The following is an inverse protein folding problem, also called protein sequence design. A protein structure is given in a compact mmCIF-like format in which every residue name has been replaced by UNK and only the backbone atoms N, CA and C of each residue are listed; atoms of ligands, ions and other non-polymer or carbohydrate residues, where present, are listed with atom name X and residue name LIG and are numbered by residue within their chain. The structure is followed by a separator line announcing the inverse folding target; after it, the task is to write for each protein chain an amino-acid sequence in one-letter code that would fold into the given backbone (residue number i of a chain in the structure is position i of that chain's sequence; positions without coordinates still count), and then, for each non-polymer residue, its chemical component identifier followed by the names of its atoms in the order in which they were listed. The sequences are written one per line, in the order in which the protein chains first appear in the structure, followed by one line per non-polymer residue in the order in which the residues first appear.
data_IF_503755700828
#
_entry.id   IF_503755700828
#
_cell.length_a   1.000
_cell.length_b   1.000
_cell.length_c   1.000
_cell.angle_alpha   90.00
_cell.angle_beta   90.00
_cell.angle_gamma   90.00
#
_symmetry.space_group_name_H-M   'P 1'
#
loop_
_entity.id
_entity.type
_entity.pdbx_description
1 polymer ?
#
# COMPACT_ATOMS: atom_id res chain seq x y z
N UNK A 1 -1.29 9.55 -22.82
CA UNK A 1 -2.45 9.30 -21.56
C UNK A 1 -2.35 10.35 -20.54
N UNK A 2 -3.72 10.99 -20.61
CA UNK A 2 -4.04 11.59 -19.71
C UNK A 2 -4.21 11.36 -18.16
N UNK A 3 -4.08 11.77 -17.18
CA UNK A 3 -4.17 11.52 -15.77
C UNK A 3 -5.11 10.41 -15.60
N UNK A 4 -6.08 10.03 -15.74
CA UNK A 4 -7.64 9.78 -15.71
C UNK A 4 -7.26 8.50 -16.06
N UNK A 5 -6.94 8.72 -17.65
CA UNK A 5 -6.69 7.44 -18.18
C UNK A 5 -5.11 6.25 -18.06
N UNK A 6 -3.88 7.33 -17.27
CA UNK A 6 -3.55 6.37 -16.54
C UNK A 6 -3.79 6.08 -15.09
N UNK A 7 -4.70 6.29 -14.61
CA UNK A 7 -4.97 6.14 -13.17
C UNK A 7 -5.91 4.27 -13.62
N UNK A 8 -6.64 4.97 -14.55
CA UNK A 8 -7.93 3.41 -14.86
C UNK A 8 -7.03 2.52 -15.43
N UNK A 9 -5.68 2.87 -16.44
CA UNK A 9 -5.05 1.45 -16.88
C UNK A 9 -4.40 1.17 -16.01
N UNK A 10 -4.03 1.75 -14.81
CA UNK A 10 -2.94 0.88 -13.74
C UNK A 10 -4.05 0.15 -12.62
N UNK A 11 -5.27 0.21 -12.68
CA UNK A 11 -6.44 -0.12 -11.90
C UNK A 11 -6.35 -1.26 -12.76
N UNK A 12 -6.61 -1.34 -14.07
CA UNK A 12 -7.09 -2.95 -14.89
C UNK A 12 -6.22 -3.49 -15.21
N UNK A 13 -4.59 -3.22 -14.82
CA UNK A 13 -3.71 -3.89 -14.67
C UNK A 13 -3.49 -4.70 -13.52
N UNK A 14 -3.40 -3.71 -12.43
CA UNK A 14 -3.29 -4.41 -11.10
C UNK A 14 -4.67 -5.51 -11.10
N UNK A 15 -6.05 -5.46 -11.82
CA UNK A 15 -6.80 -6.32 -11.45
C UNK A 15 -6.52 -7.53 -12.30
N UNK A 16 -6.37 -7.78 -13.88
CA UNK A 16 -6.24 -8.61 -14.25
C UNK A 16 -4.82 -8.97 -14.04
N UNK A 17 -3.49 -8.66 -13.40
CA UNK A 17 -2.38 -9.34 -12.76
C UNK A 17 -2.65 -9.57 -11.27
N UNK A 18 -3.56 -9.94 -10.87
CA UNK A 18 -4.18 -10.23 -9.14
C UNK A 18 -3.30 -11.34 -8.64
N UNK A 19 -3.34 -12.04 -9.44
CA UNK A 19 -3.14 -13.50 -8.96
C UNK A 19 -1.26 -13.77 -9.08
N UNK A 20 -0.62 -12.91 -9.79
CA UNK A 20 0.80 -12.50 -9.86
C UNK A 20 1.06 -11.50 -8.64
N UNK A 21 0.26 -10.58 -8.54
CA UNK A 21 0.40 -9.68 -7.37
C UNK A 21 0.50 -9.97 -6.20
N UNK A 22 -0.35 -11.19 -5.71
CA UNK A 22 -0.52 -12.02 -4.59
C UNK A 22 0.45 -13.31 -4.44
N UNK A 23 0.85 -13.27 -5.58
CA UNK A 23 2.52 -14.29 -5.28
C UNK A 23 3.42 -13.30 -4.84
N UNK A 24 3.63 -11.76 -5.30
CA UNK A 24 3.93 -10.92 -4.93
C UNK A 24 4.11 -10.83 -3.19
N UNK A 25 2.95 -10.70 -2.48
CA UNK A 25 2.38 -10.31 -1.40
C UNK A 25 3.20 -11.03 -0.18
N UNK A 26 3.19 -12.32 -1.12
CA UNK A 26 3.75 -13.44 -0.42
C UNK A 26 5.31 -13.89 -0.49
N UNK A 27 5.90 -13.12 -1.16
CA UNK A 27 7.55 -13.83 -1.45
C UNK A 27 7.93 -12.14 -1.09
N UNK A 28 7.37 -10.96 -1.11
CA UNK A 28 8.00 -9.80 -0.94
C UNK A 28 8.87 -9.48 -2.42
N UNK A 29 9.07 -10.04 -3.43
CA UNK A 29 9.92 -9.97 -4.49
C UNK A 29 9.48 -8.44 -5.59
N UNK A 30 9.79 -7.84 -4.99
CA UNK A 30 9.61 -6.34 -5.71
C UNK A 30 9.94 -6.80 -7.02
N UNK A 31 10.59 -7.15 -7.78
CA UNK A 31 11.26 -7.95 -9.55
C UNK A 31 10.01 -7.84 -10.25
N UNK A 32 8.84 -8.37 -9.55
CA UNK A 32 7.76 -9.00 -9.88
C UNK A 32 6.22 -7.79 -10.50
N UNK A 33 6.83 -7.09 -9.57
CA UNK A 33 5.84 -5.83 -9.61
C UNK A 33 6.34 -4.60 -10.82
N UNK A 34 7.35 -4.33 -10.43
CA UNK A 34 7.62 -3.20 -11.71
C UNK A 34 7.38 -3.15 -13.55
N UNK A 35 7.73 -4.17 -13.75
CA UNK A 35 7.58 -4.71 -15.62
C UNK A 35 6.15 -4.31 -15.85
N UNK A 36 5.13 -4.99 -14.74
CA UNK A 36 3.55 -4.60 -14.70
C UNK A 36 3.08 -3.20 -14.45
N UNK A 37 2.95 -2.99 -13.46
CA UNK A 37 2.91 -1.50 -12.80
C UNK A 37 3.37 -0.21 -13.36
N UNK A 38 4.80 -0.64 -13.96
CA UNK A 38 5.44 0.54 -14.03
C UNK A 38 6.24 1.30 -12.78
N UNK A 39 6.53 2.87 -13.07
CA UNK A 39 6.90 3.31 -11.86
C UNK A 39 6.08 4.42 -11.54
N UNK A 40 5.09 4.83 -12.49
CA UNK A 40 4.05 5.91 -11.88
C UNK A 40 2.88 5.81 -10.66
N UNK A 41 2.94 4.94 -10.83
CA UNK A 41 1.89 3.97 -8.97
C UNK A 41 1.02 3.22 -9.49
N UNK A 42 0.45 2.16 -8.56
CA UNK A 42 -0.41 1.63 -8.39
C UNK A 42 -1.59 1.82 -7.35
N UNK A 43 -3.16 1.68 -7.72
CA UNK A 43 -3.97 1.72 -6.34
C UNK A 43 -3.29 0.69 -5.00
N UNK A 44 -2.48 -0.52 -5.44
CA UNK A 44 -2.68 -0.99 -4.22
C UNK A 44 -0.88 -1.24 -3.72
N UNK A 45 -0.15 0.67 -4.09
CA UNK A 45 1.36 0.44 -4.02
C UNK A 45 1.14 0.67 -2.35
N UNK A 46 0.59 1.87 -1.90
CA UNK A 46 0.96 1.88 -0.39
C UNK A 46 0.15 1.00 0.81
N UNK A 47 -1.00 0.45 0.19
CA UNK A 47 -1.82 -0.92 0.63
C UNK A 47 -0.50 -1.78 1.19
N UNK A 48 0.21 -2.38 0.33
CA UNK A 48 1.27 -3.53 -0.19
C UNK A 48 2.57 -2.62 1.14
N UNK A 49 2.84 -1.81 1.01
CA UNK A 49 4.20 -1.29 1.06
C UNK A 49 4.31 -0.54 2.44
N UNK A 50 3.08 -0.20 3.09
CA UNK A 50 3.16 0.94 4.11
C UNK A 50 2.13 0.15 4.83
N UNK A 51 0.96 -0.35 4.29
CA UNK A 51 -0.87 -0.40 5.17
C UNK A 51 -0.21 -2.07 6.09
N UNK A 52 -0.28 -2.82 4.85
CA UNK A 52 0.04 -4.60 5.57
C UNK A 52 1.00 -4.26 6.78
N UNK A 53 1.96 -3.92 6.31
CA UNK A 53 3.04 -3.97 7.28
C UNK A 53 3.35 -3.25 8.78
N UNK A 54 2.57 -2.07 8.41
CA UNK A 54 2.08 -1.28 9.65
C UNK A 54 1.28 -2.42 10.62
N UNK A 55 0.38 -2.92 10.02
CA UNK A 55 -1.04 -3.89 10.74
C UNK A 55 -0.32 -4.60 11.42
N UNK A 56 0.85 -5.58 10.61
CA UNK A 56 2.08 -6.42 11.25
C UNK A 56 2.71 -6.21 12.24
N UNK A 57 3.25 -4.96 12.62
CA UNK A 57 4.07 -4.57 13.46
C UNK A 57 3.54 -3.67 14.54
N UNK A 58 2.10 -3.37 14.24
CA UNK A 58 1.73 -2.66 15.33
C UNK A 58 0.25 -2.66 15.92
N UNK A 59 -0.20 -3.72 15.36
CA UNK A 59 -1.67 -4.17 16.15
C UNK A 59 -1.38 -5.26 16.71
N UNK A 60 -1.96 -5.43 18.16
CA UNK A 60 -2.55 -6.82 18.98
C UNK A 60 -2.89 -7.79 17.70
N UNK A 61 -2.77 -9.20 18.75
CA UNK A 61 -3.07 -10.26 17.85
C UNK A 61 -4.99 -9.93 17.54
N UNK A 62 -6.01 -9.58 18.69
CA UNK A 62 -7.18 -9.65 18.28
C UNK A 62 -7.73 -8.37 16.71
N UNK A 63 -6.80 -7.63 16.80
CA UNK A 63 -6.53 -6.23 15.86
C UNK A 63 -6.06 -7.28 14.15
N UNK A 64 -4.93 -8.00 14.60
CA UNK A 64 -4.11 -8.52 13.49
C UNK A 64 -5.41 -9.37 13.25
N UNK A 65 -6.46 -10.23 13.73
CA UNK A 65 -7.11 -11.25 13.26
C UNK A 65 -8.36 -10.71 12.69
N UNK A 66 -8.73 -9.49 13.05
CA UNK A 66 -9.98 -8.52 12.19
C UNK A 66 -9.57 -8.35 10.79
N UNK A 67 -8.06 -7.58 10.82
CA UNK A 67 -8.01 -6.35 9.74
C UNK A 67 -6.42 -7.44 8.99
N UNK A 68 -5.71 -7.87 9.55
CA UNK A 68 -4.59 -8.21 8.88
C UNK A 68 -4.82 -9.18 7.87
N UNK A 69 -5.66 -10.29 8.27
CA UNK A 69 -6.11 -11.30 7.17
C UNK A 69 -6.90 -10.87 6.17
N UNK A 70 -7.75 -9.61 6.58
CA UNK A 70 -8.51 -8.97 5.13
C UNK A 70 -7.56 -8.16 4.32
N UNK A 71 -6.65 -7.42 4.54
CA UNK A 71 -5.57 -6.70 4.10
C UNK A 71 -4.69 -7.72 3.29
N UNK A 72 -4.40 -8.69 4.06
CA UNK A 72 -3.59 -9.78 3.00
C UNK A 72 -4.27 -10.54 1.97
N UNK A 73 -5.99 -10.43 1.90
CA UNK A 73 -6.80 -10.96 1.09
C UNK A 73 -6.77 -9.80 0.01
N UNK A 74 -6.65 -8.88 0.27
CA UNK A 74 -6.71 -7.53 -0.14
C UNK A 74 -8.66 -7.31 -0.33
N UNK A 75 -9.27 -7.69 0.79
CA UNK A 75 -10.76 -7.84 1.07
C UNK A 75 -10.71 -6.28 1.27
N UNK A 76 -10.04 -5.54 1.34
CA UNK A 76 -10.19 -4.20 1.87
C UNK A 76 -8.95 -3.29 1.32
N UNK A 77 -9.11 -1.93 1.63
CA UNK A 77 -8.10 -1.57 0.40
C UNK A 77 -7.31 -0.29 1.73
N UNK A 78 -6.53 -0.36 2.37
CA UNK A 78 -6.06 0.72 3.43
C UNK A 78 -4.70 1.23 2.91
N UNK A 79 -4.11 2.31 3.31
CA UNK A 79 -3.18 2.98 3.24
C UNK A 79 -2.69 3.89 4.59
N UNK A 80 -1.12 3.93 4.47
CA UNK A 80 -0.34 5.05 5.96
C UNK A 80 -0.80 6.36 5.75
N UNK A 81 -1.51 7.08 6.30
CA UNK A 81 -1.71 8.20 6.30
C UNK A 81 -0.79 9.15 7.78
N UNK A 82 0.65 9.36 7.84
CA UNK A 82 0.95 10.38 8.56
C UNK A 82 1.19 11.79 8.48
N UNK A 83 1.70 11.80 7.22
CA UNK A 83 2.07 13.00 6.45
C UNK A 83 0.46 14.17 7.09
N UNK A 84 0.73 14.97 7.09
CA UNK A 84 -0.59 16.56 7.56
C UNK A 84 -0.14 17.42 6.24
N UNK A 85 -0.99 18.23 6.36
CA UNK A 85 -0.44 19.43 5.43
C UNK A 85 0.41 20.34 5.98
N UNK A 86 0.58 20.62 7.01
CA UNK A 86 1.56 21.62 8.09
C UNK A 86 2.44 20.47 8.75
N UNK A 87 2.53 19.27 9.00
CA UNK A 87 3.26 18.37 9.52
C UNK A 87 4.21 16.88 9.01
N UNK A 88 5.00 17.13 8.50
CA UNK A 88 5.48 16.23 7.69
C UNK A 88 7.33 15.44 8.45
N UNK A 89 7.60 16.24 9.45
CA UNK A 89 8.53 15.32 10.18
C UNK A 89 8.46 15.57 11.93
N UNK A 90 7.89 14.95 12.38
CA UNK A 90 8.31 15.32 13.80
C UNK A 90 9.60 15.69 14.00
N UNK A 91 10.40 16.91 14.11
CA UNK A 91 11.28 17.49 14.24
C UNK A 91 11.32 17.57 16.01
N UNK A 92 11.98 17.00 16.53
CA UNK A 92 11.73 17.19 18.27
C UNK A 92 11.94 18.50 18.69
N UNK A 93 12.79 19.41 17.55
CA UNK A 93 13.20 20.87 18.18
C UNK A 93 11.85 21.66 17.84
N UNK A 94 11.07 21.44 17.27
CA UNK A 94 9.87 22.08 17.02
C UNK A 94 8.62 21.83 17.75
N UNK A 95 8.47 21.34 18.79
CA UNK A 95 7.68 21.11 19.78
C UNK A 95 7.33 21.94 20.69
N UNK A 96 7.48 23.46 20.65
CA UNK A 96 7.52 24.37 21.40
C UNK A 96 7.85 25.56 20.74
N UNK A 97 6.93 25.72 19.79
CA UNK A 97 6.44 26.95 19.47
C UNK A 97 5.07 27.83 19.62
#
# INVERSE_FOLDING_TARGET
MTREEKLDNSCRKVKHRYSELRYFLRTRSFLLIRPIVGVEGYPLALHILMFVPTLQNQCDDEQKERWLTKAMRTEIVGTYAQTEMGHGLLNPNYSAL
#
